data_IF_630703432627
#
_entry.id   IF_630703432627
#
_cell.length_a   1.000
_cell.length_b   1.000
_cell.length_c   1.000
_cell.angle_alpha   90.00
_cell.angle_beta   90.00
_cell.angle_gamma   90.00
#
_symmetry.space_group_name_H-M   'P 1'
#
loop_
_entity.id
_entity.type
_entity.pdbx_description
1 polymer ?
#
# COMPACT_ATOMS: atom_id res chain seq x y z
N UNK A 1 -1.45 21.03 19.13
CA UNK A 1 -0.07 20.74 18.65
C UNK A 1 0.45 19.23 19.27
N UNK A 2 1.12 18.63 18.26
CA UNK A 2 1.91 17.36 17.93
C UNK A 2 3.48 17.45 18.26
N UNK A 3 4.18 16.74 19.05
CA UNK A 3 5.29 17.02 18.59
C UNK A 3 5.93 15.50 18.72
N UNK A 4 7.38 15.56 18.28
CA UNK A 4 8.37 14.34 18.28
C UNK A 4 9.23 14.48 19.72
N UNK A 5 9.37 13.61 20.23
CA UNK A 5 10.21 13.89 21.85
C UNK A 5 11.45 12.48 21.49
N UNK A 6 12.41 12.80 21.90
CA UNK A 6 13.44 11.92 22.13
C UNK A 6 13.73 11.52 23.76
N UNK A 7 13.02 10.27 23.68
CA UNK A 7 13.41 9.78 25.43
C UNK A 7 14.98 8.27 25.15
N UNK A 8 14.86 8.29 26.27
CA UNK A 8 16.22 7.23 26.97
C UNK A 8 16.08 6.12 25.96
N UNK A 9 15.03 5.65 25.66
CA UNK A 9 14.45 4.29 24.29
C UNK A 9 14.20 4.58 23.00
N UNK A 10 14.65 5.84 22.65
CA UNK A 10 14.09 6.35 21.01
C UNK A 10 13.78 7.49 21.00
N UNK A 11 12.64 7.57 20.48
CA UNK A 11 11.16 8.62 20.15
C UNK A 11 10.23 8.42 20.33
N UNK A 12 9.13 9.45 21.24
CA UNK A 12 8.09 9.16 21.03
C UNK A 12 7.60 10.56 20.01
N UNK A 13 6.09 10.23 19.64
CA UNK A 13 5.24 11.12 19.05
C UNK A 13 4.17 11.54 19.71
N UNK A 14 4.12 12.89 20.34
CA UNK A 14 3.20 13.32 21.85
C UNK A 14 2.25 13.86 20.36
N UNK A 15 0.75 13.48 20.99
CA UNK A 15 -0.63 14.81 20.59
C UNK A 15 -1.28 15.20 21.57
N UNK A 16 -1.40 16.64 21.66
CA UNK A 16 -1.77 16.83 23.33
C UNK A 16 -1.05 16.68 24.98
N UNK A 17 -0.08 16.47 24.38
CA UNK A 17 1.20 15.99 25.58
C UNK A 17 1.08 14.62 25.62
N UNK A 18 -0.14 13.74 25.39
CA UNK A 18 -0.36 12.04 25.39
C UNK A 18 0.14 11.20 24.43
N UNK A 19 0.92 10.26 24.75
CA UNK A 19 1.93 9.39 23.52
C UNK A 19 0.59 8.96 22.49
N UNK A 20 1.27 9.16 21.30
CA UNK A 20 0.59 8.77 19.99
C UNK A 20 1.41 7.76 19.58
N UNK A 21 0.92 6.63 19.30
CA UNK A 21 1.57 5.32 18.28
C UNK A 21 0.68 5.62 16.83
N UNK A 22 0.78 6.27 15.66
CA UNK A 22 0.65 5.87 14.62
C UNK A 22 0.04 4.09 14.33
N UNK A 23 -1.38 4.00 14.19
CA UNK A 23 -1.57 2.74 13.42
C UNK A 23 -2.78 3.45 12.69
N UNK A 24 -2.17 3.79 11.89
CA UNK A 24 -3.00 4.39 10.52
C UNK A 24 -3.32 3.49 9.22
N UNK A 25 -3.89 3.99 8.12
CA UNK A 25 -4.01 3.58 7.07
C UNK A 25 -3.80 4.75 5.75
N UNK A 26 -3.63 4.25 4.78
CA UNK A 26 -3.22 5.35 3.66
C UNK A 26 -4.90 5.03 2.71
N UNK A 27 -5.34 6.21 2.33
CA UNK A 27 -6.87 6.35 1.62
C UNK A 27 -7.58 7.16 2.59
N UNK A 28 -8.95 7.39 1.64
CA UNK A 28 -9.91 7.77 2.57
C UNK A 28 -11.20 7.40 2.33
N UNK A 29 -11.10 5.76 1.92
CA UNK A 29 -12.50 5.09 2.11
C UNK A 29 -12.62 4.34 3.10
N UNK A 30 -13.98 3.76 3.72
CA UNK A 30 -13.97 2.70 4.84
C UNK A 30 -13.79 3.15 5.89
N UNK A 31 -13.90 4.41 6.24
CA UNK A 31 -13.34 5.41 7.57
C UNK A 31 -14.02 4.65 8.72
N UNK A 32 -14.93 4.52 8.86
CA UNK A 32 -15.42 3.82 9.87
C UNK A 32 -15.34 2.53 9.81
N UNK A 33 -14.88 2.12 9.07
CA UNK A 33 -14.07 0.74 9.46
C UNK A 33 -12.63 0.35 9.84
N UNK A 34 -12.20 1.42 9.51
CA UNK A 34 -10.58 1.77 9.78
C UNK A 34 -11.17 2.12 11.58
N UNK A 35 -11.62 2.93 12.02
CA UNK A 35 -12.11 3.08 13.35
C UNK A 35 -13.00 1.95 14.06
N UNK A 36 -13.45 1.50 13.80
CA UNK A 36 -13.61 0.24 14.35
C UNK A 36 -12.51 -1.23 14.45
N UNK A 37 -11.97 -1.23 13.60
CA UNK A 37 -10.69 -2.10 13.54
C UNK A 37 -9.53 -1.83 14.50
N UNK A 38 -9.60 -0.17 15.13
CA UNK A 38 -8.72 0.43 16.05
C UNK A 38 -7.43 1.09 15.39
N UNK A 39 -7.53 1.14 14.07
CA UNK A 39 -6.95 2.66 13.77
C UNK A 39 -7.30 4.11 14.01
N UNK A 40 -6.52 4.69 14.59
CA UNK A 40 -6.49 6.05 14.25
C UNK A 40 -6.13 7.66 14.13
N UNK A 41 -5.37 6.93 12.75
CA UNK A 41 -4.76 7.82 11.63
C UNK A 41 -5.30 7.61 10.27
N UNK A 42 -5.31 8.75 9.04
CA UNK A 42 -5.17 7.94 7.89
C UNK A 42 -4.30 9.06 7.36
N UNK A 43 -3.22 8.54 6.09
CA UNK A 43 -2.53 9.30 5.30
C UNK A 43 -3.59 9.99 4.19
N UNK A 44 -3.92 10.98 3.87
CA UNK A 44 -4.70 11.53 2.64
C UNK A 44 -4.57 12.69 2.75
N UNK A 45 -5.34 13.28 1.86
CA UNK A 45 -5.53 15.28 1.53
C UNK A 45 -5.80 16.06 2.77
N UNK A 46 -5.58 17.04 2.55
CA UNK A 46 -6.02 18.07 3.52
C UNK A 46 -7.80 18.33 3.60
N UNK A 47 -8.22 17.61 2.19
CA UNK A 47 -9.73 17.73 2.24
C UNK A 47 -10.53 16.85 3.11
N UNK A 48 -10.19 15.98 3.43
CA UNK A 48 -10.14 14.42 4.13
C UNK A 48 -10.20 14.94 5.72
N UNK A 49 -9.81 16.30 6.11
CA UNK A 49 -9.80 16.61 7.58
C UNK A 49 -10.92 16.35 8.70
N UNK A 50 -11.87 16.88 7.49
CA UNK A 50 -13.26 16.87 8.65
C UNK A 50 -13.92 15.55 8.57
N UNK A 51 -13.76 14.91 7.56
CA UNK A 51 -14.14 13.49 7.48
C UNK A 51 -13.69 12.45 8.41
N UNK A 52 -12.50 12.61 8.58
CA UNK A 52 -11.25 11.85 9.54
C UNK A 52 -11.89 12.49 10.95
N UNK A 53 -12.00 13.87 11.58
CA UNK A 53 -12.16 14.48 12.39
C UNK A 53 -13.71 13.83 13.03
N UNK A 54 -14.63 13.95 12.08
CA UNK A 54 -16.19 13.23 12.69
C UNK A 54 -15.79 11.62 13.22
N UNK A 55 -14.51 10.89 12.56
CA UNK A 55 -14.84 9.86 13.15
C UNK A 55 -13.32 9.51 13.99
N UNK A 56 -13.13 10.75 14.92
CA UNK A 56 -11.50 10.67 15.70
C UNK A 56 -10.59 10.76 15.39
N UNK A 57 -10.30 10.17 13.63
CA UNK A 57 -9.26 10.14 12.94
C UNK A 57 -8.54 11.31 13.14
N UNK A 58 -6.69 10.81 13.13
CA UNK A 58 -5.91 12.03 12.53
C UNK A 58 -5.19 12.20 11.11
N UNK A 59 -5.07 12.85 10.80
CA UNK A 59 -4.36 13.12 9.20
C UNK A 59 -2.83 13.13 9.07
N UNK A 60 -2.02 12.41 8.44
CA UNK A 60 -0.87 12.78 7.99
C UNK A 60 -1.44 13.56 6.30
N UNK A 61 -1.21 15.04 6.25
CA UNK A 61 -1.65 15.43 5.20
C UNK A 61 -0.53 15.60 3.98
N UNK A 62 -1.13 14.81 2.92
CA UNK A 62 -0.38 14.74 1.80
C UNK A 62 0.11 16.37 1.13
N UNK A 63 0.82 17.34 0.91
CA UNK A 63 1.25 18.11 0.58
C UNK A 63 1.59 18.19 -1.12
N UNK A 64 1.43 18.19 -2.02
CA UNK A 64 1.69 17.99 -3.24
C UNK A 64 2.95 19.14 -3.55
N UNK A 65 4.40 18.17 -4.42
CA UNK A 65 5.18 19.03 -4.33
C UNK A 65 5.85 18.08 -5.75
N UNK A 66 6.64 19.29 -6.41
CA UNK A 66 6.68 18.84 -7.94
C UNK A 66 7.74 17.53 -7.87
N UNK A 67 7.16 16.69 -8.86
CA UNK A 67 8.08 15.44 -9.34
C UNK A 67 9.71 15.90 -10.84
N UNK A 68 10.43 15.12 -10.38
CA UNK A 68 11.17 15.38 -11.60
C UNK A 68 11.06 14.40 -12.17
N UNK A 69 10.43 13.44 -12.33
CA UNK A 69 9.58 12.51 -13.41
C UNK A 69 8.73 12.95 -14.25
N UNK A 70 8.15 14.13 -13.94
CA UNK A 70 7.04 15.11 -14.46
C UNK A 70 7.49 15.98 -15.07
N UNK A 71 8.82 16.34 -15.08
CA UNK A 71 9.57 17.45 -15.61
C UNK A 71 9.23 18.49 -14.90
N UNK A 72 9.20 18.51 -13.80
CA UNK A 72 9.77 19.93 -12.69
C UNK A 72 10.92 19.64 -12.14
N UNK A 73 11.65 20.72 -12.93
CA UNK A 73 13.19 21.25 -12.35
C UNK A 73 13.33 22.07 -11.14
N UNK A 74 14.03 21.45 -10.33
CA UNK A 74 14.22 21.92 -9.16
C UNK A 74 15.51 23.57 -9.36
N UNK A 75 16.23 23.50 -10.66
CA UNK A 75 17.39 24.76 -11.05
C UNK A 75 16.33 25.72 -11.33
N UNK A 76 14.76 25.25 -11.57
CA UNK A 76 14.50 27.12 -11.81
C UNK A 76 13.92 27.74 -10.63
N UNK A 77 14.26 28.38 -9.85
CA UNK A 77 14.09 29.10 -8.73
C UNK A 77 13.07 29.76 -8.88
N UNK A 78 12.36 30.20 -9.91
CA UNK A 78 10.93 30.75 -9.90
C UNK A 78 9.93 29.72 -9.89
N UNK A 79 9.79 28.72 -10.23
CA UNK A 79 8.56 27.64 -9.98
C UNK A 79 8.95 26.79 -8.88
N UNK A 80 10.20 26.62 -8.17
CA UNK A 80 10.18 26.52 -6.67
C UNK A 80 9.39 27.24 -5.55
N UNK A 81 9.74 28.95 -6.29
CA UNK A 81 9.42 29.77 -5.37
C UNK A 81 7.56 30.11 -4.95
N UNK A 82 6.83 29.45 -6.61
CA UNK A 82 5.90 29.56 -6.88
C UNK A 82 5.16 28.46 -6.01
N UNK A 83 5.82 27.14 -6.23
CA UNK A 83 5.40 25.96 -5.03
C UNK A 83 5.23 25.86 -3.76
N UNK A 84 6.26 26.81 -3.27
CA UNK A 84 5.75 27.33 -2.09
C UNK A 84 5.35 28.48 -1.83
N UNK A 85 4.78 28.78 -2.22
CA UNK A 85 3.97 30.18 -1.96
C UNK A 85 2.29 29.08 -2.22
N UNK A 86 2.12 28.64 -3.02
CA UNK A 86 0.92 27.26 -2.95
C UNK A 86 0.93 26.79 -1.82
N UNK A 87 1.83 26.38 -1.37
CA UNK A 87 2.05 25.36 -0.05
C UNK A 87 1.64 25.81 1.06
N UNK A 88 2.12 27.53 1.03
CA UNK A 88 2.18 28.08 2.39
C UNK A 88 0.50 28.58 2.56
N UNK A 89 0.08 29.07 1.25
CA UNK A 89 -1.35 29.34 1.68
C UNK A 89 -2.35 27.85 1.93
N UNK A 90 -1.90 26.64 1.55
CA UNK A 90 -2.06 25.15 2.12
C UNK A 90 -2.24 25.53 3.19
N UNK A 91 -0.91 25.26 4.25
CA UNK A 91 -0.52 24.92 5.07
C UNK A 91 -1.33 26.53 6.04
N UNK A 92 -1.53 27.40 5.68
CA UNK A 92 -2.27 28.52 6.29
C UNK A 92 -3.34 28.39 6.69
N UNK A 93 -4.35 28.09 5.68
CA UNK A 93 -5.91 27.23 5.81
C UNK A 93 -5.51 26.67 7.00
N UNK A 94 -5.39 25.08 6.87
CA UNK A 94 -5.30 24.13 7.52
C UNK A 94 -4.44 23.91 8.82
N UNK A 95 -3.70 24.69 9.22
CA UNK A 95 -3.18 24.31 10.46
C UNK A 95 -3.64 24.48 11.46
N UNK A 96 -4.48 24.71 11.99
CA UNK A 96 -5.25 24.82 12.73
C UNK A 96 -6.67 24.04 13.14
N UNK A 97 -6.71 23.17 12.33
CA UNK A 97 -7.78 21.53 12.04
C UNK A 97 -7.17 20.74 13.28
N UNK A 98 -8.54 20.67 14.37
CA UNK A 98 -7.71 19.41 15.04
C UNK A 98 -7.54 17.86 14.67
N UNK A 99 -7.74 17.74 13.37
CA UNK A 99 -7.73 15.96 12.96
C UNK A 99 -6.05 16.22 12.06
N UNK A 100 -5.23 17.58 12.00
CA UNK A 100 -4.05 17.57 11.13
C UNK A 100 -3.66 17.15 12.38
N UNK A 101 -2.26 16.00 12.18
CA UNK A 101 -1.24 15.37 12.96
C UNK A 101 0.24 15.83 12.42
N UNK A 102 0.15 15.53 11.00
CA UNK A 102 1.69 16.20 10.51
C UNK A 102 1.23 16.51 9.14
N UNK A 103 2.46 17.18 8.77
CA UNK A 103 2.73 17.58 7.21
C UNK A 103 3.49 16.34 6.56
N UNK A 104 3.27 15.91 5.25
CA UNK A 104 3.84 15.48 4.50
C UNK A 104 4.13 16.11 2.81
N UNK A 105 5.33 16.24 3.13
CA UNK A 105 5.81 17.23 1.84
C UNK A 105 5.98 16.12 0.35
N UNK A 106 5.47 16.09 -0.46
CA UNK A 106 5.41 15.48 -1.32
C UNK A 106 5.07 13.69 -1.12
N UNK A 107 5.53 12.88 -1.91
CA UNK A 107 5.35 11.56 -1.94
C UNK A 107 6.92 10.93 -3.06
N UNK A 108 7.67 9.66 -2.86
CA UNK A 108 8.95 9.69 -3.80
C UNK A 108 9.02 10.45 -4.47
N UNK A 109 9.79 11.30 -4.07
CA UNK A 109 10.34 12.39 -5.10
C UNK A 109 11.74 12.32 -5.87
N UNK A 110 11.94 11.07 -5.57
CA UNK A 110 13.54 10.52 -6.10
C UNK A 110 13.21 9.38 -6.71
N UNK A 111 11.97 9.49 -7.31
CA UNK A 111 11.77 8.17 -8.88
C UNK A 111 12.26 8.68 -9.60
N UNK A 112 13.10 7.87 -9.99
CA UNK A 112 14.29 8.21 -11.57
C UNK A 112 14.91 9.10 -11.58
N UNK A 113 15.42 9.82 -10.29
CA UNK A 113 16.08 10.91 -10.38
C UNK A 113 17.35 10.64 -10.29
N UNK A 114 18.56 11.34 -10.78
CA UNK A 114 20.14 11.45 -11.02
C UNK A 114 20.32 11.98 -9.59
N UNK A 115 21.57 11.71 -8.65
CA UNK A 115 22.31 12.66 -7.87
C UNK A 115 22.16 14.23 -8.03
N UNK A 116 22.55 14.68 -9.08
CA UNK A 116 22.44 16.10 -9.45
C UNK A 116 21.37 16.72 -9.25
N UNK A 117 20.46 15.91 -9.87
CA UNK A 117 18.41 16.59 -9.72
C UNK A 117 18.01 15.93 -7.78
N UNK A 118 19.05 15.31 -7.30
CA UNK A 118 18.30 15.17 -6.24
C UNK A 118 18.61 16.23 -4.85
N UNK A 119 20.24 16.57 -5.46
CA UNK A 119 20.99 17.92 -4.22
C UNK A 119 19.97 18.96 -4.39
N UNK A 120 19.68 19.90 -5.20
CA UNK A 120 18.21 20.96 -5.32
C UNK A 120 17.05 20.71 -4.58
N UNK A 121 16.19 19.45 -5.22
CA UNK A 121 15.21 18.87 -4.88
C UNK A 121 14.91 18.58 -2.92
N UNK A 122 15.95 18.08 -2.56
CA UNK A 122 16.67 18.55 -0.64
C UNK A 122 16.28 19.30 -0.49
N UNK A 123 17.34 20.77 -1.08
CA UNK A 123 17.42 22.03 -0.77
C UNK A 123 15.91 22.09 -0.53
N UNK A 124 14.76 22.04 -1.17
CA UNK A 124 13.38 22.62 -1.93
C UNK A 124 12.72 22.01 -0.96
N UNK A 125 12.61 21.02 -0.82
CA UNK A 125 12.10 20.05 0.99
C UNK A 125 12.06 20.94 1.85
N UNK A 126 13.74 20.69 2.09
CA UNK A 126 14.23 21.41 3.38
C UNK A 126 13.59 23.08 3.47
N UNK A 127 13.94 24.10 2.27
CA UNK A 127 12.63 25.25 2.29
C UNK A 127 11.37 25.26 2.90
N UNK A 128 10.52 23.94 2.08
CA UNK A 128 9.28 24.03 2.71
C UNK A 128 9.56 23.52 4.14
N UNK A 129 10.05 22.67 4.30
CA UNK A 129 9.92 22.19 5.98
C UNK A 129 10.02 23.33 6.98
N UNK A 130 11.18 24.80 6.51
CA UNK A 130 11.42 25.70 7.08
C UNK A 130 10.48 26.72 7.45
N UNK A 131 9.60 26.91 5.92
CA UNK A 131 8.27 27.64 5.86
C UNK A 131 7.14 27.34 6.64
N UNK A 132 6.90 25.72 6.73
CA UNK A 132 5.51 25.51 7.17
C UNK A 132 5.73 25.14 8.51
N UNK A 133 6.91 25.44 9.50
CA UNK A 133 7.52 25.75 10.77
C UNK A 133 7.40 27.02 10.71
N UNK A 134 7.49 27.84 10.20
CA UNK A 134 6.96 29.38 10.82
C UNK A 134 5.83 29.69 10.40
N UNK A 135 4.98 28.93 9.34
CA UNK A 135 3.96 29.10 9.47
C UNK A 135 2.88 27.87 10.47
N UNK A 136 3.27 27.07 10.67
CA UNK A 136 2.82 25.98 11.82
C UNK A 136 3.48 25.27 12.93
N UNK A 137 3.81 25.94 13.85
CA UNK A 137 4.33 25.72 14.62
C UNK A 137 4.07 24.51 15.58
N UNK A 138 2.52 23.85 15.02
CA UNK A 138 2.00 22.81 15.96
C UNK A 138 2.54 21.79 15.37
N UNK A 139 2.98 21.67 14.49
CA UNK A 139 2.59 19.87 13.59
C UNK A 139 4.01 19.64 12.75
N UNK A 140 4.29 18.59 13.11
CA UNK A 140 6.21 18.34 12.97
C UNK A 140 5.57 17.90 11.09
N UNK A 141 7.27 17.75 10.80
CA UNK A 141 7.14 17.70 8.97
C UNK A 141 7.54 16.62 8.57
N UNK A 142 7.13 16.16 7.76
CA UNK A 142 8.10 14.84 6.82
C UNK A 142 8.08 14.66 5.51
N UNK A 143 8.99 13.99 4.98
CA UNK A 143 8.70 13.48 3.17
C UNK A 143 8.85 12.37 3.49
N UNK A 144 7.62 11.63 2.72
CA UNK A 144 7.52 10.12 2.53
C UNK A 144 8.54 10.08 0.99
N UNK A 145 9.84 8.80 1.26
CA UNK A 145 10.25 8.15 0.35
C UNK A 145 10.29 6.82 0.30
N UNK A 146 10.97 6.42 -1.19
CA UNK A 146 9.85 4.97 -1.57
C UNK A 146 11.51 4.09 -1.18
N UNK A 147 11.32 2.92 -1.82
CA UNK A 147 12.13 1.64 -1.64
C UNK A 147 14.06 2.01 -1.62
N UNK A 148 14.06 3.28 -2.21
CA UNK A 148 15.73 4.16 -2.26
C UNK A 148 16.29 4.62 -1.16
N UNK A 149 15.38 4.59 -0.32
CA UNK A 149 15.74 5.63 0.79
C UNK A 149 17.11 4.70 1.49
N UNK A 150 17.75 3.26 1.27
CA UNK A 150 19.01 2.71 1.46
C UNK A 150 20.17 3.51 0.61
N UNK A 151 19.81 3.90 0.08
CA UNK A 151 20.77 5.10 -0.62
C UNK A 151 20.67 6.74 -0.80
N UNK A 152 20.01 7.04 -0.40
CA UNK A 152 19.79 8.30 -0.37
C UNK A 152 19.25 8.67 1.06
N UNK A 153 19.08 7.96 2.48
CA UNK A 153 18.68 8.57 3.90
C UNK A 153 19.74 9.36 4.25
N UNK A 154 21.08 9.27 3.93
CA UNK A 154 22.40 10.20 4.63
C UNK A 154 22.04 11.45 3.62
N UNK A 155 21.82 11.43 2.33
CA UNK A 155 21.69 12.93 2.00
C UNK A 155 20.33 13.74 2.32
N UNK A 156 19.77 13.01 3.01
CA UNK A 156 18.36 13.92 3.69
C UNK A 156 19.04 14.02 4.92
N UNK A 157 19.65 13.23 5.11
CA UNK A 157 19.90 13.56 6.69
C UNK A 157 20.59 15.33 6.56
N UNK A 158 21.18 14.85 5.70
CA UNK A 158 22.48 16.39 5.46
C UNK A 158 21.79 17.65 5.11
N UNK A 159 21.13 17.07 3.82
CA UNK A 159 20.16 18.51 3.13
C UNK A 159 18.76 18.80 3.82
N UNK A 160 18.29 17.89 4.94
CA UNK A 160 16.99 18.42 5.20
C UNK A 160 16.76 18.33 6.74
N UNK A 161 17.74 19.17 7.03
CA UNK A 161 17.33 19.21 9.04
C UNK A 161 16.12 20.04 9.43
N UNK A 162 15.75 20.66 8.47
CA UNK A 162 14.52 21.22 9.17
C UNK A 162 13.44 20.19 9.14
N UNK A 163 13.48 18.76 8.81
CA UNK A 163 12.43 18.01 8.82
C UNK A 163 12.34 17.01 10.52
N UNK A 164 11.09 16.98 10.89
CA UNK A 164 11.19 16.03 12.03
C UNK A 164 11.52 14.68 12.30
N UNK A 165 11.41 14.65 11.10
CA UNK A 165 11.25 12.48 10.82
C UNK A 165 11.39 12.75 9.28
N UNK A 166 11.70 11.18 9.23
CA UNK A 166 11.77 10.83 7.74
C UNK A 166 10.12 9.83 7.07
N UNK A 167 9.41 10.00 6.71
CA UNK A 167 8.55 9.00 5.96
C UNK A 167 8.93 8.34 4.77
N UNK A 168 9.29 6.67 5.18
CA UNK A 168 9.61 5.02 4.53
C UNK A 168 8.44 4.80 4.24
N UNK A 169 7.85 4.99 2.76
CA UNK A 169 7.35 3.50 1.80
C UNK A 169 8.15 2.46 1.59
N UNK A 170 8.15 1.09 2.61
CA UNK A 170 8.45 0.12 2.49
C UNK A 170 7.41 -1.19 2.45
N UNK A 171 7.48 -2.17 0.89
CA UNK A 171 7.12 -3.37 1.15
C UNK A 171 7.70 -4.48 1.05
N UNK A 172 8.32 -5.08 0.28
CA UNK A 172 9.62 -6.41 0.60
C UNK A 172 9.94 -5.66 1.94
N UNK A 173 10.51 -4.68 1.63
CA UNK A 173 11.20 -3.83 3.09
C UNK A 173 11.50 -4.14 4.33
N UNK A 174 9.90 -3.91 4.51
CA UNK A 174 9.47 -4.46 6.14
C UNK A 174 10.05 -4.99 6.77
N UNK A 175 10.55 -6.53 6.01
CA UNK A 175 11.27 -7.54 6.27
C UNK A 175 12.89 -7.06 6.65
N UNK A 176 13.12 -6.22 6.48
CA UNK A 176 14.54 -5.95 6.37
C UNK A 176 14.81 -4.49 7.24
N UNK A 177 14.09 -3.86 7.40
CA UNK A 177 13.75 -2.29 7.68
C UNK A 177 14.73 -2.00 8.62
N UNK A 178 14.29 -3.03 9.85
CA UNK A 178 15.25 -2.28 11.37
C UNK A 178 16.83 -2.58 11.07
N UNK A 179 17.42 -3.34 9.90
CA UNK A 179 18.66 -3.76 9.68
C UNK A 179 19.66 -2.88 8.71
N UNK A 180 18.07 -2.42 7.97
CA UNK A 180 18.89 -1.61 6.73
C UNK A 180 19.17 -0.29 7.60
N UNK A 181 18.39 0.30 8.72
CA UNK A 181 18.29 1.45 9.40
C UNK A 181 19.98 1.57 10.60
N UNK A 182 19.90 0.38 10.82
CA UNK A 182 21.21 -0.07 12.07
C UNK A 182 22.30 0.26 11.11
N UNK A 183 22.27 -0.75 9.78
CA UNK A 183 23.44 -0.52 8.72
C UNK A 183 23.80 0.99 8.56
N UNK A 184 23.10 2.04 7.86
CA UNK A 184 22.92 3.10 7.68
C UNK A 184 23.06 4.14 8.49
N UNK A 185 23.26 3.59 9.86
CA UNK A 185 23.51 4.53 10.85
C UNK A 185 22.30 5.71 11.59
N UNK A 186 21.01 5.06 10.56
CA UNK A 186 19.91 6.43 11.38
C UNK A 186 19.42 6.69 12.22
N UNK A 187 19.85 7.31 12.43
CA UNK A 187 19.15 7.85 14.19
C UNK A 187 18.31 8.54 14.26
N UNK A 188 17.42 9.46 13.60
CA UNK A 188 16.80 10.58 13.54
C UNK A 188 14.98 9.10 13.49
N UNK A 189 13.96 9.51 14.06
CA UNK A 189 12.57 9.23 13.84
C UNK A 189 11.97 8.72 12.83
N UNK A 190 11.37 8.07 12.90
CA UNK A 190 10.71 7.61 11.14
C UNK A 190 9.73 7.47 11.22
N UNK A 191 8.73 7.27 10.06
CA UNK A 191 7.16 6.92 10.50
C UNK A 191 6.99 5.95 9.05
N UNK A 192 6.46 4.70 8.78
CA UNK A 192 5.98 3.74 7.81
C UNK A 192 5.03 4.19 7.35
N UNK A 193 5.41 5.23 6.02
CA UNK A 193 4.19 6.38 5.80
C UNK A 193 3.45 5.11 4.40
N UNK A 194 4.03 4.65 4.09
CA UNK A 194 3.24 2.96 3.18
C UNK A 194 3.63 1.76 3.41
N UNK A 195 3.19 1.14 3.69
CA UNK A 195 3.68 -0.65 3.49
C UNK A 195 2.47 -1.42 3.03
N UNK A 196 2.23 -2.46 2.33
CA UNK A 196 1.53 -3.47 2.04
C UNK A 196 1.65 -4.68 1.86
N UNK A 197 1.64 -5.42 0.88
CA UNK A 197 1.95 -6.89 0.31
C UNK A 197 3.25 -6.40 -0.46
N UNK A 198 4.13 -7.63 -0.62
CA UNK A 198 5.28 -7.42 -1.77
C UNK A 198 4.66 -6.84 -3.21
N UNK A 199 6.01 -5.42 -3.30
CA UNK A 199 5.39 -4.96 -4.57
C UNK A 199 5.72 -5.78 -6.20
N UNK A 200 4.58 -5.47 -6.90
CA UNK A 200 5.03 -6.43 -8.08
C UNK A 200 6.03 -6.20 -8.78
N UNK A 201 7.45 -5.26 -8.30
CA UNK A 201 8.36 -5.06 -8.94
C UNK A 201 9.07 -6.55 -8.26
N UNK A 202 9.03 -6.94 -6.74
CA UNK A 202 9.13 -7.22 -5.88
C UNK A 202 9.13 -9.38 -5.84
N UNK A 203 8.46 -9.50 -6.72
CA UNK A 203 7.94 -11.18 -6.89
C UNK A 203 8.30 -11.47 -8.01
N UNK A 204 8.40 -12.50 -7.75
CA UNK A 204 9.19 -13.25 -8.97
C UNK A 204 7.98 -13.22 -10.24
N UNK A 205 8.66 -13.72 -11.40
CA UNK A 205 7.65 -13.42 -13.01
C UNK A 205 7.79 -14.86 -13.42
N UNK A 206 6.87 -15.11 -14.36
CA UNK A 206 6.39 -15.84 -15.13
C UNK A 206 7.64 -15.83 -16.22
N UNK A 207 7.95 -16.48 -17.01
CA UNK A 207 8.40 -17.16 -18.02
C UNK A 207 8.58 -15.71 -19.30
N UNK A 208 7.01 -15.41 -19.73
CA UNK A 208 7.06 -14.34 -20.16
C UNK A 208 6.49 -12.70 -19.78
N UNK A 209 7.10 -12.59 -18.30
CA UNK A 209 7.31 -11.75 -17.44
C UNK A 209 6.29 -10.93 -17.19
N UNK A 210 5.41 -12.16 -16.61
CA UNK A 210 3.87 -11.50 -15.77
C UNK A 210 4.07 -11.18 -13.98
N UNK A 211 3.89 -10.80 -13.46
CA UNK A 211 4.44 -10.77 -11.91
C UNK A 211 3.25 -11.68 -11.13
N UNK A 212 3.78 -12.54 -9.97
CA UNK A 212 3.01 -13.34 -9.70
C UNK A 212 2.49 -13.03 -8.40
N UNK A 213 1.57 -12.50 -8.26
CA UNK A 213 0.70 -12.07 -7.41
C UNK A 213 0.33 -13.37 -5.94
N UNK A 214 0.46 -12.78 -5.25
CA UNK A 214 0.63 -14.03 -3.71
C UNK A 214 -1.30 -13.50 -3.75
N UNK A 215 -1.60 -14.87 -2.81
CA UNK A 215 -3.48 -15.03 -2.61
C UNK A 215 -3.51 -13.89 -1.34
N UNK A 216 -4.74 -13.90 -0.91
CA UNK A 216 -4.83 -12.72 0.42
C UNK A 216 -4.64 -13.63 1.36
N UNK A 217 -4.48 -14.90 1.72
CA UNK A 217 -3.93 -15.82 2.68
C UNK A 217 -2.41 -15.24 2.81
N UNK A 218 -1.57 -15.67 1.76
CA UNK A 218 0.20 -15.45 1.75
C UNK A 218 0.31 -13.31 1.80
N UNK A 219 -0.66 -12.70 1.56
CA UNK A 219 -0.55 -11.29 1.70
C UNK A 219 -0.88 -10.88 3.54
N UNK A 220 -2.07 -11.46 4.07
CA UNK A 220 -2.30 -11.43 5.67
C UNK A 220 -0.83 -11.64 6.30
N UNK A 221 -0.42 -12.85 5.73
CA UNK A 221 0.62 -13.52 6.72
C UNK A 221 1.91 -12.49 6.45
N UNK A 222 2.34 -11.83 5.01
CA UNK A 222 3.27 -10.96 5.01
C UNK A 222 3.28 -9.69 5.99
N UNK A 223 1.87 -9.17 5.68
CA UNK A 223 1.44 -8.00 6.79
C UNK A 223 1.63 -8.57 8.50
N UNK A 224 1.36 -9.57 8.58
CA UNK A 224 1.75 -9.62 9.84
C UNK A 224 3.16 -9.74 10.20
N UNK A 225 3.56 -10.82 9.64
CA UNK A 225 5.02 -10.25 9.76
C UNK A 225 5.68 -8.86 9.22
N UNK A 226 5.29 -8.50 8.66
CA UNK A 226 5.99 -6.47 7.91
C UNK A 226 5.91 -6.01 9.25
N UNK A 227 4.43 -5.88 9.79
CA UNK A 227 4.03 -4.96 10.99
C UNK A 227 5.29 -5.59 12.29
N UNK A 228 4.97 -6.74 13.07
CA UNK A 228 5.78 -7.13 13.73
C UNK A 228 7.40 -7.04 13.62
N UNK A 229 8.00 -6.96 12.46
CA UNK A 229 9.30 -6.86 12.17
C UNK A 229 10.11 -5.41 12.26
N UNK A 230 9.01 -4.58 11.31
CA UNK A 230 9.54 -3.10 11.17
C UNK A 230 8.54 -1.81 11.69
N UNK A 231 7.52 -2.40 12.88
CA UNK A 231 6.65 -1.11 13.34
C UNK A 231 6.71 -1.60 14.85
N UNK A 232 6.42 -3.17 15.30
CA UNK A 232 6.26 -3.20 16.86
C UNK A 232 7.80 -2.93 17.12
N UNK A 233 7.33 -2.30 18.52
CA UNK A 233 8.30 -2.05 19.67
C UNK A 233 9.99 -1.87 18.93
N UNK A 234 10.11 -0.53 17.80
CA UNK A 234 10.77 0.13 16.98
C UNK A 234 11.51 1.25 17.75
N UNK A 235 12.40 1.30 18.71
CA UNK A 235 12.80 2.91 19.40
C UNK A 235 12.46 4.45 18.23
N UNK A 236 12.57 4.59 16.96
CA UNK A 236 12.58 5.12 16.38
C UNK A 236 11.37 5.22 15.03
N UNK A 237 10.35 4.11 15.55
CA UNK A 237 9.35 4.23 14.55
C UNK A 237 8.20 4.94 15.63
N UNK A 238 7.41 5.65 14.37
CA UNK A 238 6.49 6.54 15.49
C UNK A 238 5.10 5.96 15.14
N UNK A 239 5.20 4.85 14.41
CA UNK A 239 3.70 3.77 13.62
C UNK A 239 3.77 3.66 12.45
N UNK A 240 2.56 3.52 11.78
CA UNK A 240 2.55 2.82 10.34
C UNK A 240 1.40 3.34 9.63
N UNK A 241 1.53 3.77 8.25
CA UNK A 241 -0.18 3.42 7.40
C UNK A 241 0.14 2.30 6.59
N UNK A 242 -0.92 1.53 6.58
CA UNK A 242 -1.25 0.58 6.11
C UNK A 242 -1.74 0.86 4.56
N UNK A 243 -1.23 0.31 3.22
CA UNK A 243 -1.31 0.49 2.51
C UNK A 243 -2.16 -0.83 1.69
N UNK A 244 -3.53 -0.94 0.56
CA UNK A 244 -4.16 0.13 0.49
C UNK A 244 -5.51 0.30 1.48
N UNK A 245 -5.79 0.55 2.27
CA UNK A 245 -7.33 0.73 3.30
C UNK A 245 -8.74 0.90 1.86
N UNK A 246 -8.36 0.14 0.88
CA UNK A 246 -9.87 0.27 -0.01
C UNK A 246 -9.53 -0.50 -0.82
N UNK A 247 -10.84 -0.95 -1.87
CA UNK A 247 -10.34 -1.43 -3.21
C UNK A 247 -9.20 -0.41 -4.16
N UNK A 248 -8.31 -1.25 -4.62
CA UNK A 248 -7.42 -0.39 -5.42
C UNK A 248 -6.59 -1.24 -6.76
N UNK A 249 -7.07 -0.67 -7.96
CA UNK A 249 -6.77 -1.35 -9.00
C UNK A 249 -4.93 -0.52 -9.42
N UNK A 250 -4.04 -1.62 -9.25
CA UNK A 250 -2.45 -1.83 -10.02
C UNK A 250 -2.03 -2.64 -10.28
N UNK A 251 -2.18 -3.21 -10.61
CA UNK A 251 -1.34 -4.08 -11.98
C UNK A 251 -2.30 -5.27 -12.40
N UNK A 252 -3.27 -5.65 -11.07
CA UNK A 252 -4.72 -5.95 -11.38
C UNK A 252 -5.31 -5.34 -10.01
N UNK A 253 -6.48 -5.78 -10.12
CA UNK A 253 -7.57 -4.73 -9.13
C UNK A 253 -7.44 -5.46 -7.56
N UNK A 254 -6.82 -7.03 -7.59
CA UNK A 254 -6.48 -7.11 -6.18
C UNK A 254 -5.00 -7.79 -5.41
N UNK A 255 -4.13 -6.92 -5.98
CA UNK A 255 -3.04 -6.95 -5.89
C UNK A 255 -2.69 -5.78 -4.43
N UNK A 256 -2.94 -4.72 -4.12
CA UNK A 256 -2.82 -4.33 -2.62
C UNK A 256 -3.76 -3.28 -2.15
N UNK A 257 -5.59 -3.39 -2.94
CA UNK A 257 -6.57 -3.49 -2.19
C UNK A 257 -6.79 -4.43 -0.89
N UNK A 258 -7.28 -4.09 0.12
CA UNK A 258 -7.44 -4.57 1.18
C UNK A 258 -9.31 -5.08 1.43
N UNK A 259 -9.88 -4.26 0.33
CA UNK A 259 -11.25 -4.45 -0.34
C UNK A 259 -11.21 -4.96 -1.64
N UNK A 260 -12.15 -5.84 -1.66
CA UNK A 260 -12.71 -6.11 -2.58
C UNK A 260 -13.78 -5.16 -3.37
N UNK A 261 -14.19 -4.76 -4.94
CA UNK A 261 -14.63 -3.79 -5.49
C UNK A 261 -16.10 -3.63 -4.74
N UNK A 262 -16.64 -5.09 -4.15
CA UNK A 262 -17.97 -5.04 -3.75
C UNK A 262 -18.27 -4.84 -1.97
N UNK A 263 -16.64 -4.00 -1.73
CA UNK A 263 -16.06 -3.85 -0.29
C UNK A 263 -16.33 -4.88 0.73
N UNK A 264 -16.12 -6.02 -0.02
CA UNK A 264 -15.67 -7.04 0.81
C UNK A 264 -14.13 -7.07 1.37
N UNK A 265 -13.63 -7.73 2.91
CA UNK A 265 -12.88 -7.00 3.31
C UNK A 265 -11.90 -8.56 2.93
N UNK A 266 -10.76 -8.50 3.25
CA UNK A 266 -9.53 -9.49 3.32
C UNK A 266 -8.94 -9.61 4.63
N UNK A 267 -8.47 -10.81 5.03
CA UNK A 267 -7.63 -11.32 6.16
C UNK A 267 -6.59 -9.85 6.28
N UNK A 268 -6.38 -9.63 5.25
CA UNK A 268 -5.68 -8.62 5.85
C UNK A 268 -5.86 -7.40 6.63
N UNK A 269 -7.22 -7.06 6.31
CA UNK A 269 -7.84 -6.53 7.04
C UNK A 269 -7.93 -6.80 8.97
N UNK A 270 -8.29 -8.22 8.94
CA UNK A 270 -8.32 -8.49 10.33
C UNK A 270 -7.11 -8.49 10.99
N UNK A 271 -5.80 -8.88 10.17
CA UNK A 271 -4.40 -8.42 10.76
C UNK A 271 -4.21 -7.21 11.13
N UNK A 272 -4.63 -6.06 10.63
CA UNK A 272 -4.69 -5.26 11.16
C UNK A 272 -5.30 -4.70 12.55
N UNK A 273 -6.67 -4.92 12.48
CA UNK A 273 -7.26 -4.93 13.19
C UNK A 273 -6.92 -5.72 14.54
N UNK A 274 -6.16 -7.19 14.27
CA UNK A 274 -5.59 -7.48 15.72
C UNK A 274 -4.90 -6.85 16.21
N UNK A 275 -3.76 -6.55 15.16
CA UNK A 275 -2.43 -4.80 16.21
C UNK A 275 -3.02 -4.03 16.57
N UNK A 276 -4.20 -3.38 15.99
CA UNK A 276 -4.65 -1.89 16.69
C UNK A 276 -5.76 -2.39 18.21
N UNK A 277 -6.37 -3.28 17.98
CA UNK A 277 -7.42 -3.38 19.06
C UNK A 277 -7.14 -4.96 20.09
N UNK A 278 -6.13 -5.51 19.58
CA UNK A 278 -5.56 -6.41 20.43
C UNK A 278 -6.80 -7.87 20.42
N UNK A 279 -7.17 -7.90 19.37
CA UNK A 279 -8.23 -9.17 19.00
C UNK A 279 -8.95 -9.01 17.56
N UNK A 280 -8.52 -9.94 17.34
CA UNK A 280 -9.29 -10.52 15.29
C UNK A 280 -10.85 -10.06 15.45
N UNK A 281 -11.77 -10.13 14.77
CA UNK A 281 -12.80 -9.98 14.08
C UNK A 281 -13.16 -11.19 14.94
N UNK A 282 -14.99 -11.19 15.61
CA UNK A 282 -15.45 -12.51 15.55
C UNK A 282 -15.55 -13.47 14.55
N UNK A 283 -15.86 -13.11 13.37
CA UNK A 283 -16.06 -13.71 12.15
C UNK A 283 -14.82 -13.13 11.22
N UNK A 284 -14.06 -14.46 10.92
CA UNK A 284 -12.69 -14.73 10.11
C UNK A 284 -13.25 -14.90 8.91
N UNK A 285 -11.96 -14.05 7.91
CA UNK A 285 -12.05 -14.50 6.55
C UNK A 285 -11.65 -15.90 6.21
N UNK A 286 -12.23 -16.53 4.76
CA UNK A 286 -11.75 -17.23 3.98
C UNK A 286 -10.34 -17.55 4.12
N UNK A 287 -9.73 -18.81 3.79
CA UNK A 287 -8.65 -18.51 3.92
C UNK A 287 -8.01 -19.47 2.52
N UNK A 288 -7.20 -19.31 1.38
CA UNK A 288 -6.78 -19.71 0.40
C UNK A 288 -5.33 -21.00 0.45
N UNK A 289 -5.89 -22.10 0.46
CA UNK A 289 -4.85 -22.89 0.33
C UNK A 289 -3.57 -23.23 -0.83
N UNK A 290 -4.52 -23.13 -2.19
CA UNK A 290 -3.77 -23.52 -3.35
C UNK A 290 -4.76 -23.21 -4.26
N UNK A 291 -4.35 -23.10 -5.84
CA UNK A 291 -4.97 -22.71 -6.82
C UNK A 291 -4.37 -23.67 -7.83
N UNK A 292 -5.04 -24.46 -8.89
CA UNK A 292 -4.35 -25.09 -9.90
C UNK A 292 -5.39 -25.18 -11.10
N UNK A 293 -5.27 -25.44 -12.43
CA UNK A 293 -5.94 -25.88 -13.35
C UNK A 293 -5.08 -27.10 -14.02
N UNK A 294 -6.40 -27.95 -14.40
CA UNK A 294 -6.13 -29.60 -15.19
C UNK A 294 -6.73 -29.14 -16.77
N UNK A 295 -5.41 -29.56 -17.33
CA UNK A 295 -5.55 -29.96 -18.83
C UNK A 295 -5.22 -31.26 -18.66
N UNK A 296 -5.74 -32.04 -19.83
CA UNK A 296 -5.25 -33.63 -20.69
C UNK A 296 -4.18 -34.25 -19.23
N UNK A 297 -5.11 -34.09 -18.26
CA UNK A 297 -4.60 -34.74 -17.50
C UNK A 297 -3.11 -34.40 -16.66
N UNK A 298 -2.80 -32.87 -16.64
CA UNK A 298 -1.44 -32.14 -16.29
C UNK A 298 -2.49 -31.37 -15.68
N UNK A 299 -1.45 -30.65 -14.31
CA UNK A 299 -1.89 -30.15 -13.56
C UNK A 299 -0.62 -29.15 -13.05
N UNK A 300 -1.46 -27.47 -13.53
CA UNK A 300 -0.45 -26.78 -13.66
C UNK A 300 -0.46 -25.80 -12.51
N UNK A 301 0.20 -25.28 -11.90
CA UNK A 301 -0.15 -24.42 -10.84
C UNK A 301 1.03 -22.87 -10.91
N UNK A 302 0.50 -21.76 -9.92
CA UNK A 302 1.37 -20.63 -10.11
C UNK A 302 1.03 -19.85 -11.27
N UNK A 303 1.35 -20.84 -12.10
CA UNK A 303 1.16 -19.73 -13.49
C UNK A 303 0.52 -21.51 -14.70
N UNK A 304 0.04 -20.99 -15.99
CA UNK A 304 -0.06 -22.09 -16.84
C UNK A 304 -0.23 -22.21 -18.29
N UNK A 305 0.81 -22.74 -18.93
CA UNK A 305 0.93 -22.62 -20.21
C UNK A 305 0.11 -23.56 -20.76
N UNK A 306 -1.25 -23.04 -21.91
CA UNK A 306 -2.17 -23.89 -22.53
C UNK A 306 -2.28 -23.33 -23.66
N UNK A 307 -3.07 -24.52 -24.68
CA UNK A 307 -3.63 -24.43 -26.44
C UNK A 307 -4.46 -23.12 -26.02
N UNK A 308 -4.35 -22.04 -27.02
CA UNK A 308 -5.71 -21.06 -27.37
C UNK A 308 -6.77 -22.50 -27.78
N UNK A 309 -8.34 -21.48 -26.76
CA UNK A 309 -9.69 -22.01 -27.41
C UNK A 309 -9.59 -23.59 -26.37
N UNK A 310 -8.40 -23.92 -25.44
CA UNK A 310 -8.46 -25.14 -24.96
C UNK A 310 -9.71 -24.87 -23.73
N UNK A 311 -10.20 -25.66 -22.98
CA UNK A 311 -11.10 -25.91 -22.21
C UNK A 311 -10.76 -26.77 -20.92
N UNK A 312 -10.88 -26.02 -20.07
CA UNK A 312 -9.43 -25.91 -18.70
C UNK A 312 -10.46 -26.22 -17.35
N UNK A 313 -9.69 -27.06 -16.28
CA UNK A 313 -10.49 -27.48 -14.97
C UNK A 313 -10.37 -26.95 -14.22
N UNK A 314 -10.37 -25.14 -13.30
CA UNK A 314 -9.64 -24.72 -12.56
C UNK A 314 -10.32 -25.47 -10.82
N UNK A 315 -9.06 -25.04 -9.69
CA UNK A 315 -9.72 -26.11 -8.49
C UNK A 315 -9.03 -25.11 -7.92
N UNK A 316 -9.75 -24.26 -6.85
CA UNK A 316 -8.86 -23.94 -5.90
C UNK A 316 -9.47 -24.64 -4.41
N UNK A 317 -8.87 -24.63 -3.66
CA UNK A 317 -8.01 -25.33 -2.25
C UNK A 317 -8.65 -24.22 -0.81
N UNK A 318 -9.74 -24.26 -0.29
CA UNK A 318 -9.96 -22.81 0.57
C UNK A 318 -11.30 -24.05 1.71
N UNK A 319 -10.95 -22.94 3.37
CA UNK A 319 -11.21 -22.95 4.25
C UNK A 319 -11.81 -22.03 4.80
N UNK A 320 -13.10 -22.09 5.96
CA UNK A 320 -13.26 -21.37 6.24
C UNK A 320 -12.84 -21.09 7.96
N UNK A 321 -12.46 -20.54 8.46
CA UNK A 321 -11.68 -20.89 9.83
C UNK A 321 -12.76 -20.38 10.83
N UNK A 322 -14.11 -20.24 10.59
CA UNK A 322 -15.39 -20.69 11.78
C UNK A 322 -16.24 -21.98 10.93
N UNK A 323 -15.89 -22.11 10.00
CA UNK A 323 -16.72 -23.42 9.74
C UNK A 323 -17.55 -23.01 8.57
N UNK A 324 -17.89 -21.93 8.02
CA UNK A 324 -18.67 -21.38 7.43
C UNK A 324 -18.88 -21.94 5.75
N UNK A 325 -19.97 -22.04 5.25
CA UNK A 325 -20.39 -22.37 4.06
C UNK A 325 -19.86 -21.07 2.80
N UNK A 326 -18.42 -21.60 2.24
CA UNK A 326 -18.20 -20.72 0.98
C UNK A 326 -18.63 -20.26 -0.13
N UNK A 327 -18.73 -19.59 -0.57
CA UNK A 327 -19.11 -19.17 -2.35
C UNK A 327 -17.72 -18.33 -2.87
N UNK A 328 -18.04 -19.28 -4.40
CA UNK A 328 -16.58 -19.54 -4.70
C UNK A 328 -17.27 -18.50 -6.79
N UNK A 329 -16.42 -17.63 -6.71
CA UNK A 329 -16.66 -17.33 -7.74
C UNK A 329 -15.37 -16.71 -8.65
N UNK A 330 -15.14 -17.18 -10.22
CA UNK A 330 -14.44 -17.21 -11.21
C UNK A 330 -14.61 -16.41 -11.88
N UNK A 331 -12.99 -15.91 -12.43
CA UNK A 331 -13.23 -14.76 -13.58
C UNK A 331 -11.95 -14.88 -14.40
N UNK A 332 -12.00 -14.92 -15.52
CA UNK A 332 -10.99 -14.97 -16.59
C UNK A 332 -10.64 -13.53 -17.20
N UNK A 333 -9.52 -12.88 -17.14
CA UNK A 333 -9.00 -11.33 -17.45
C UNK A 333 -7.88 -11.72 -18.52
N UNK A 334 -7.55 -10.58 -19.70
CA UNK A 334 -6.40 -9.72 -20.32
C UNK A 334 -5.88 -9.63 -18.97
N UNK A 335 -4.38 -10.19 -18.98
CA UNK A 335 -3.04 -10.14 -17.89
C UNK A 335 -2.81 -8.80 -18.54
N UNK A 336 -2.71 -7.56 -18.31
CA UNK A 336 -2.00 -6.26 -18.52
C UNK A 336 -1.47 -5.59 -17.39
N UNK A 337 -0.25 -7.08 -16.22
CA UNK A 337 0.14 -6.92 -15.14
C UNK A 337 1.56 -6.39 -15.28
N UNK A 338 2.42 -6.70 -16.81
CA UNK A 338 3.16 -5.92 -17.17
C UNK A 338 3.22 -4.41 -17.56
N UNK A 339 2.44 -3.97 -17.21
CA UNK A 339 2.43 -2.42 -17.79
C UNK A 339 3.45 -1.22 -17.04
N UNK A 340 4.39 -0.72 -18.13
CA UNK A 340 5.32 -0.10 -17.23
C UNK A 340 5.01 1.08 -16.22
N UNK A 341 3.49 1.71 -15.92
CA UNK A 341 3.40 2.39 -14.59
C UNK A 341 3.93 2.49 -13.60
N UNK A 342 4.37 3.06 -12.83
CA UNK A 342 4.97 3.06 -11.35
C UNK A 342 4.70 3.95 -10.28
N UNK A 343 4.56 3.72 -9.04
CA UNK A 343 4.52 5.10 -8.20
C UNK A 343 3.25 5.61 -7.89
N UNK A 344 1.85 4.79 -8.32
CA UNK A 344 0.72 5.41 -8.04
C UNK A 344 0.60 5.72 -9.63
N UNK A 345 0.86 5.90 -10.55
CA UNK A 345 0.11 6.41 -11.83
C UNK A 345 -0.94 5.44 -12.26
N UNK A 346 -2.25 6.35 -12.76
CA UNK A 346 -3.20 5.88 -13.42
C UNK A 346 -2.94 5.13 -14.06
N UNK A 347 -3.99 3.60 -13.92
CA UNK A 347 -4.31 2.54 -14.48
C UNK A 347 -5.57 1.99 -14.64
N UNK A 348 -5.94 1.63 -15.96
CA UNK A 348 -7.44 1.46 -16.07
C UNK A 348 -7.65 -0.11 -16.10
N UNK A 349 -9.07 -0.30 -15.03
CA UNK A 349 -9.46 -1.64 -15.05
C UNK A 349 -9.61 -2.87 -16.22
N UNK A 350 -9.14 -4.13 -16.03
CA UNK A 350 -9.46 -4.79 -17.58
C UNK A 350 -10.74 -5.67 -16.83
N UNK A 351 -11.74 -5.67 -17.81
CA UNK A 351 -13.33 -6.31 -17.26
C UNK A 351 -12.56 -7.88 -18.04
N UNK A 352 -13.68 -8.34 -17.43
CA UNK A 352 -13.93 -9.83 -17.34
C UNK A 352 -14.41 -10.46 -18.92
N UNK A 353 -13.65 -11.69 -19.11
CA UNK A 353 -14.10 -12.17 -20.56
C UNK A 353 -15.37 -12.95 -20.54
N UNK A 354 -15.96 -12.38 -20.89
CA UNK A 354 -17.68 -12.63 -21.42
C UNK A 354 -17.41 -14.26 -21.67
N UNK A 355 -18.28 -15.13 -21.08
CA UNK A 355 -18.86 -16.49 -21.40
C UNK A 355 -17.46 -17.18 -21.30
N UNK A 356 -15.84 -16.75 -20.76
CA UNK A 356 -15.43 -17.62 -20.30
C UNK A 356 -15.17 -18.97 -19.29
N UNK A 357 -15.93 -18.06 -18.19
CA UNK A 357 -16.58 -19.28 -17.14
C UNK A 357 -17.74 -20.25 -17.84
N UNK A 358 -17.19 -21.43 -17.84
CA UNK A 358 -18.61 -22.60 -18.82
C UNK A 358 -19.65 -22.91 -17.54
N UNK A 359 -19.45 -22.87 -16.39
CA UNK A 359 -19.70 -23.75 -14.92
C UNK A 359 -18.71 -23.05 -13.50
N UNK A 360 -19.61 -23.15 -12.52
CA UNK A 360 -18.71 -23.41 -11.79
C UNK A 360 -19.86 -24.30 -10.45
N UNK A 361 -19.10 -25.02 -9.67
CA UNK A 361 -19.51 -25.83 -8.83
C UNK A 361 -18.70 -26.19 -7.87
N UNK A 362 -19.28 -25.83 -6.41
CA UNK A 362 -17.95 -26.25 -5.34
C UNK A 362 -17.00 -25.06 -5.42
N UNK A 363 -16.04 -25.96 -5.47
CA UNK A 363 -14.39 -25.27 -5.63
C UNK A 363 -14.01 -25.78 -6.91
N UNK A 364 -14.90 -25.90 -7.94
CA UNK A 364 -14.35 -26.15 -8.94
C UNK A 364 -15.01 -24.94 -10.42
N UNK A 365 -14.25 -24.75 -11.28
CA UNK A 365 -14.93 -24.20 -12.57
C UNK A 365 -14.50 -24.86 -14.14
N UNK A 366 -15.51 -24.84 -15.01
CA UNK A 366 -14.43 -25.04 -16.12
C UNK A 366 -14.58 -23.85 -17.36
N UNK A 367 -13.23 -23.37 -17.02
CA UNK A 367 -12.81 -22.40 -18.40
C UNK A 367 -12.54 -22.68 -19.55
N UNK A 368 -13.17 -21.89 -20.40
CA UNK A 368 -13.31 -21.46 -21.61
C UNK A 368 -11.86 -20.66 -21.69
N UNK A 369 -10.74 -20.96 -22.23
CA UNK A 369 -9.98 -20.42 -22.98
C UNK A 369 -10.18 -19.13 -24.38
N UNK A 370 -9.85 -18.31 -24.63
CA UNK A 370 -10.09 -17.67 -25.56
C UNK A 370 -9.16 -18.14 -27.09
N UNK A 371 -9.68 -18.19 -28.42
CA UNK A 371 -9.39 -19.13 -29.60
C UNK A 371 -7.71 -17.73 -29.78
N UNK A 372 -7.15 -16.99 -29.31
CA UNK A 372 -6.03 -15.89 -29.52
C UNK A 372 -5.30 -16.31 -28.62
N UNK A 373 -4.03 -16.14 -29.13
CA UNK A 373 -2.96 -16.42 -28.21
C UNK A 373 -2.92 -15.53 -27.63
N UNK A 374 -2.12 -15.05 -26.41
CA UNK A 374 -2.49 -14.14 -25.73
C UNK A 374 -2.09 -14.34 -23.63
N UNK A 375 -1.75 -13.24 -23.01
CA UNK A 375 -1.76 -13.51 -21.74
C UNK A 375 -3.10 -13.01 -21.27
N UNK A 376 -3.17 -14.08 -20.28
CA UNK A 376 -4.54 -13.76 -19.13
C UNK A 376 -4.40 -14.23 -18.16
N UNK A 377 -5.39 -14.49 -16.97
CA UNK A 377 -5.17 -14.13 -15.59
C UNK A 377 -6.26 -14.71 -15.31
N UNK A 378 -6.54 -15.74 -14.65
CA UNK A 378 -7.87 -16.27 -13.71
C UNK A 378 -7.37 -16.13 -12.47
N UNK A 379 -8.68 -15.71 -11.96
CA UNK A 379 -9.16 -15.09 -10.56
C UNK A 379 -9.66 -16.26 -9.62
N UNK A 380 -9.68 -16.28 -8.57
CA UNK A 380 -11.00 -17.12 -7.93
C UNK A 380 -11.33 -15.95 -6.63
N UNK A 381 -12.32 -15.87 -6.70
CA UNK A 381 -12.63 -15.20 -5.21
C UNK A 381 -13.58 -15.93 -4.79
N UNK A 382 -13.38 -15.95 -3.13
CA UNK A 382 -13.54 -16.80 -1.65
C UNK A 382 -14.91 -16.46 -0.84
N UNK A 383 -16.01 -16.51 -0.92
CA UNK A 383 -16.55 -15.62 0.19
C UNK A 383 -17.46 -15.94 1.26
N UNK A 384 -17.30 -15.71 2.86
CA UNK A 384 -18.16 -16.53 3.54
C UNK A 384 -19.73 -15.50 3.46
N UNK A 385 -20.46 -16.25 4.58
CA UNK A 385 -21.73 -15.64 4.04
C UNK A 385 -22.02 -14.01 4.89
N UNK A 386 -20.67 -13.86 5.83
CA UNK A 386 -20.76 -12.27 6.31
C UNK A 386 -20.20 -11.56 5.47
N UNK A 387 -19.58 -11.91 4.31
CA UNK A 387 -19.59 -10.96 3.37
C UNK A 387 -17.70 -10.55 3.39
N UNK A 388 -16.87 -11.41 3.95
CA UNK A 388 -15.72 -11.53 3.91
C UNK A 388 -15.20 -12.36 2.89
N UNK A 389 -14.12 -12.04 2.22
CA UNK A 389 -13.47 -12.44 1.13
C UNK A 389 -11.94 -13.15 1.12
N UNK A 390 -12.08 -14.31 0.32
CA UNK A 390 -10.37 -14.55 -0.26
C UNK A 390 -10.13 -14.20 -1.96
N UNK A 391 -9.04 -14.33 -1.92
CA UNK A 391 -8.25 -14.15 -3.39
C UNK A 391 -7.46 -14.88 -3.80
N UNK A 392 -6.82 -15.46 -4.96
CA UNK A 392 -6.24 -16.22 -5.34
C UNK A 392 -6.27 -15.88 -6.81
N UNK A 393 -5.18 -15.70 -7.74
CA UNK A 393 -4.96 -15.54 -9.64
C UNK A 393 -3.63 -16.18 -9.87
N UNK A 394 -3.80 -17.04 -11.31
CA UNK A 394 -3.04 -17.49 -11.96
C UNK A 394 -2.73 -16.80 -13.26
N UNK A 395 -1.50 -16.51 -13.92
CA UNK A 395 -0.96 -16.03 -14.73
C UNK A 395 -1.24 -17.25 -16.04
N UNK A 396 -1.91 -17.13 -17.34
CA UNK A 396 -2.15 -17.57 -17.79
C UNK A 396 -1.52 -17.55 -19.42
N UNK A 397 -0.40 -17.91 -19.83
CA UNK A 397 -0.33 -17.81 -21.19
C UNK A 397 -0.99 -18.87 -22.66
N UNK A 398 -1.78 -18.35 -23.25
CA UNK A 398 -1.80 -19.54 -24.29
C UNK A 398 -1.15 -19.11 -25.42
N UNK A 399 -1.08 -20.33 -26.14
CA UNK A 399 -0.16 -20.45 -27.15
C UNK A 399 -1.08 -20.32 -28.62
N UNK A 400 -0.53 -20.31 -29.58
CA UNK A 400 -1.49 -20.58 -30.92
C UNK A 400 -1.13 -22.22 -31.37
#
# INVERSE_FOLDING_TARGET
MTTIQKTPHGYTLLRHGEEFFIKGAVGNRFLERLAQAGGNSIRASVNDLDQAYALGLTVLANLPFGKPRWGFDYTDRTAVARQLDDLRQTVQRFRDHPALLMWAIGNELEIWTTPEQRVPLWQAVNEAAQMIHEVDGKHPVITPVGCDYRHLLWEIDELCPALDAIGINAYQDMLTLPEDLRQLRWSRPYVVTEFGPRGHWQVIKTPWGMPIEDSSTHKAEFYRRAYQHAVLNRPQCLGAYVFHWSFHHEKTHTWYGMFLEDGSPTEAVEVMQYFWSGSYPPNRCPRIQNLWVEHQNTRQSVYAILDAGAQVHATVQADDPDGDTLTIRWELRPDVADNPNVGGDREEPVQPIDGAILSSEGYRAVVQLPESAGKYRLFVYVYDPAGNAATANMPVWTKA
#
